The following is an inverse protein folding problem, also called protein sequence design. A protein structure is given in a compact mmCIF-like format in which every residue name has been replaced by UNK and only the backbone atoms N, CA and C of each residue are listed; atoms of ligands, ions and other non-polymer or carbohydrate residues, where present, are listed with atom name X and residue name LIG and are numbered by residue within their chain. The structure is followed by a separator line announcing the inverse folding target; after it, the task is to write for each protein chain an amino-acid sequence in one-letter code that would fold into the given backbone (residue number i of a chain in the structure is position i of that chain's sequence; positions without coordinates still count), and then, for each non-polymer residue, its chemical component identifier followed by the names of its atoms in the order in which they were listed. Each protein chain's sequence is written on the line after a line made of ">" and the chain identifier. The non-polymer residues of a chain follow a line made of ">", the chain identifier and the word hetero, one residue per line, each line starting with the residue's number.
data_IF_756953688952
#
_entry.id   IF_756953688952
#
_cell.length_a   1.000
_cell.length_b   1.000
_cell.length_c   1.000
_cell.angle_alpha   90.00
_cell.angle_beta   90.00
_cell.angle_gamma   90.00
#
_symmetry.space_group_name_H-M   'P 1'
#
loop_
_entity.id
_entity.type
_entity.pdbx_description
1 polymer ?
#
# COMPACT_ATOMS: atom_id res chain seq x y z
N UNK A 1 -12.07 -10.04 -8.41
CA UNK A 1 -13.07 -8.16 -8.59
C UNK A 1 -12.73 -7.75 -7.37
N UNK A 2 -12.51 -8.29 -6.41
CA UNK A 2 -12.15 -7.72 -4.98
C UNK A 2 -10.58 -7.09 -4.60
N UNK A 3 -9.86 -8.03 -5.35
CA UNK A 3 -8.38 -7.35 -5.39
C UNK A 3 -8.14 -6.77 -6.33
N UNK A 4 -8.59 -6.49 -8.05
CA UNK A 4 -8.15 -5.30 -8.58
C UNK A 4 -9.82 -4.32 -8.98
N UNK A 5 -9.99 -3.85 -8.11
CA UNK A 5 -11.61 -2.92 -8.72
C UNK A 5 -10.63 -1.39 -9.50
N UNK A 6 -11.47 -1.26 -10.42
CA UNK A 6 -11.05 -0.48 -11.38
C UNK A 6 -10.44 1.12 -11.16
N UNK A 7 -11.55 1.58 -10.25
CA UNK A 7 -11.67 2.69 -9.86
C UNK A 7 -11.76 2.90 -8.03
N UNK A 8 -10.94 3.87 -7.87
CA UNK A 8 -10.71 4.65 -6.30
C UNK A 8 -12.33 4.23 -5.63
N UNK A 9 -12.92 4.92 -5.65
CA UNK A 9 -13.90 5.28 -5.11
C UNK A 9 -14.78 3.40 -4.97
N UNK A 10 -14.56 2.35 -5.87
CA UNK A 10 -14.83 1.21 -5.80
C UNK A 10 -14.22 0.37 -4.74
N UNK A 11 -12.85 0.74 -4.95
CA UNK A 11 -11.79 0.31 -3.70
C UNK A 11 -11.74 0.71 -2.59
N UNK A 12 -12.43 1.78 -1.95
CA UNK A 12 -12.43 2.39 -0.51
C UNK A 12 -13.49 1.36 -0.05
N UNK A 13 -14.86 0.79 -0.44
CA UNK A 13 -15.62 0.08 0.02
C UNK A 13 -15.74 -1.20 -0.01
N UNK A 14 -14.52 -1.86 -0.35
CA UNK A 14 -14.33 -3.31 -0.40
C UNK A 14 -13.47 -3.62 0.77
N UNK A 15 -13.54 -4.09 2.10
CA UNK A 15 -13.15 -5.03 2.98
C UNK A 15 -13.25 -4.44 4.46
N UNK A 16 -13.25 -5.47 5.14
CA UNK A 16 -13.01 -4.97 6.55
C UNK A 16 -11.97 -5.48 7.64
N UNK A 17 -10.98 -4.95 7.57
CA UNK A 17 -10.97 -3.58 7.59
C UNK A 17 -10.65 -3.02 6.13
N UNK A 18 -10.69 -1.82 5.98
CA UNK A 18 -10.94 -0.99 4.50
C UNK A 18 -9.80 -1.01 4.40
N UNK A 19 -9.51 -1.22 3.00
CA UNK A 19 -8.34 -1.18 2.19
C UNK A 19 -7.62 0.27 2.43
N UNK A 20 -6.27 -0.33 2.78
CA UNK A 20 -5.18 1.28 3.09
C UNK A 20 -4.88 1.78 1.27
N UNK A 21 -5.71 3.15 1.53
CA UNK A 21 -5.08 4.49 0.90
C UNK A 21 -3.99 5.40 1.09
N UNK A 22 -3.13 5.34 0.50
CA UNK A 22 -1.32 6.28 0.49
C UNK A 22 -1.38 7.52 -0.47
N UNK A 23 -1.35 8.57 -0.42
CA UNK A 23 -0.90 9.15 -1.50
C UNK A 23 0.67 8.88 -2.07
N UNK A 24 0.85 9.17 -3.07
CA UNK A 24 2.13 9.24 -3.41
C UNK A 24 2.66 10.16 -4.74
N UNK A 25 3.78 10.16 -5.34
CA UNK A 25 4.47 10.84 -6.86
C UNK A 25 4.52 9.70 -7.77
N UNK A 26 4.35 9.71 -8.89
CA UNK A 26 4.64 8.41 -9.40
C UNK A 26 5.18 9.57 -11.03
N UNK A 27 5.32 8.73 -11.62
CA UNK A 27 6.01 9.32 -12.84
C UNK A 27 6.62 8.10 -13.94
N UNK A 28 6.30 8.15 -15.30
CA UNK A 28 6.89 7.35 -16.32
C UNK A 28 8.00 7.23 -16.49
N UNK A 29 8.96 6.47 -16.40
CA UNK A 29 10.26 6.59 -17.10
C UNK A 29 10.98 5.24 -17.96
N UNK A 30 10.86 5.81 -19.06
CA UNK A 30 11.75 4.54 -20.18
C UNK A 30 10.88 3.64 -19.91
N UNK A 31 9.19 3.72 -19.98
CA UNK A 31 8.27 2.83 -19.67
C UNK A 31 7.59 2.16 -18.71
N UNK A 32 8.74 2.55 -17.74
CA UNK A 32 8.52 2.06 -16.43
C UNK A 32 7.59 3.04 -15.40
N UNK A 33 6.61 2.52 -14.10
CA UNK A 33 6.36 3.26 -13.53
C UNK A 33 7.20 3.56 -11.93
N UNK A 34 7.31 4.94 -11.97
CA UNK A 34 8.74 5.17 -10.66
C UNK A 34 7.41 6.01 -9.27
N UNK A 35 7.46 5.09 -8.36
CA UNK A 35 6.33 5.91 -7.54
C UNK A 35 6.92 6.32 -6.33
N UNK A 36 7.13 7.29 -5.73
CA UNK A 36 7.22 7.58 -4.62
C UNK A 36 6.57 7.94 -3.45
N UNK A 37 6.49 7.04 -2.51
CA UNK A 37 5.78 7.47 -1.15
C UNK A 37 5.77 7.49 0.28
N UNK A 38 5.55 7.59 1.87
CA UNK A 38 5.96 7.16 2.64
C UNK A 38 6.73 5.68 2.82
N UNK A 39 6.13 5.09 2.19
CA UNK A 39 6.68 3.51 2.16
C UNK A 39 7.62 3.29 1.38
N UNK A 40 8.33 4.42 1.04
CA UNK A 40 9.65 4.42 -0.10
C UNK A 40 9.33 4.91 -1.90
N UNK A 41 10.56 3.96 -2.22
CA UNK A 41 10.16 4.42 -3.88
C UNK A 41 9.85 2.77 -4.11
N UNK A 42 8.95 2.74 -5.21
CA UNK A 42 8.76 1.55 -5.96
C UNK A 42 9.11 1.96 -7.82
N UNK A 43 9.62 0.60 -8.57
CA UNK A 43 9.41 0.87 -9.89
C UNK A 43 8.58 -0.66 -10.06
N UNK A 44 7.69 0.00 -11.26
CA UNK A 44 6.71 -1.21 -11.64
C UNK A 44 6.92 -1.44 -13.10
N UNK A 45 7.45 -2.41 -13.68
CA UNK A 45 7.52 -2.83 -14.71
C UNK A 45 6.11 -2.40 -16.08
N UNK A 46 6.84 -2.08 -16.99
CA UNK A 46 5.13 -1.60 -18.28
C UNK A 46 4.32 -2.51 -18.37
N UNK A 47 4.86 -3.97 -18.34
CA UNK A 47 3.84 -4.82 -18.34
C UNK A 47 2.85 -5.07 -17.39
N UNK A 48 2.74 -4.59 -16.53
CA UNK A 48 1.77 -4.48 -15.08
C UNK A 48 0.75 -3.50 -15.25
N UNK A 49 1.06 -2.76 -16.08
CA UNK A 49 0.41 -1.13 -16.23
C UNK A 49 -0.57 -0.87 -17.10
N UNK A 50 -1.99 -0.64 -16.76
CA UNK A 50 -2.93 -0.52 -17.70
C UNK A 50 -2.56 1.17 -18.22
N UNK A 51 -2.46 0.71 -19.64
CA UNK A 51 -1.21 1.65 -21.18
C UNK A 51 -1.96 3.05 -21.43
N UNK A 52 -3.23 3.15 -20.32
CA UNK A 52 -4.09 4.64 -20.56
C UNK A 52 -4.60 5.87 -20.20
N UNK A 53 -4.27 5.52 -18.78
CA UNK A 53 -4.83 6.24 -17.54
C UNK A 53 -3.33 7.36 -16.87
N UNK A 54 -2.54 6.84 -17.70
CA UNK A 54 -1.53 7.84 -16.92
C UNK A 54 -0.96 8.92 -17.80
N UNK A 55 -0.22 9.61 -17.16
CA UNK A 55 0.38 11.23 -18.03
C UNK A 55 1.85 10.18 -18.86
N UNK A 56 1.56 10.53 -20.19
CA UNK A 56 3.22 10.15 -21.20
C UNK A 56 4.05 10.70 -20.34
N UNK A 57 4.39 11.83 -19.87
CA UNK A 57 5.14 13.10 -19.25
C UNK A 57 5.29 13.54 -17.81
N UNK A 58 5.86 13.65 -17.04
CA UNK A 58 5.88 14.83 -15.70
C UNK A 58 5.63 13.48 -14.70
N UNK A 59 5.70 13.88 -13.57
CA UNK A 59 5.40 13.92 -12.67
C UNK A 59 3.54 14.16 -12.11
N UNK A 60 2.93 13.01 -11.54
CA UNK A 60 1.61 13.14 -11.14
C UNK A 60 1.42 12.53 -10.19
N UNK A 61 -0.02 12.75 -9.34
CA UNK A 61 0.16 12.37 -7.82
C UNK A 61 -1.28 10.80 -7.93
N UNK A 62 -0.81 10.45 -7.48
CA UNK A 62 -1.33 8.72 -7.33
C UNK A 62 -1.81 8.52 -5.95
N UNK A 63 -2.40 7.53 -5.81
CA UNK A 63 -2.51 6.90 -4.61
C UNK A 63 -2.51 5.12 -4.84
N UNK A 64 -1.74 4.44 -3.84
CA UNK A 64 -1.65 3.41 -3.52
C UNK A 64 -3.00 2.54 -3.04
N UNK A 65 -3.01 1.52 -3.18
CA UNK A 65 -3.94 0.90 -2.56
C UNK A 65 -3.81 -0.47 -2.14
N UNK A 66 -3.31 -0.77 -0.55
CA UNK A 66 -2.76 -2.06 0.06
C UNK A 66 -3.92 -2.04 0.87
N UNK A 67 -4.40 -3.90 0.67
CA UNK A 67 -5.14 -4.66 1.46
C UNK A 67 -4.18 -4.98 2.82
N UNK A 68 -4.72 -4.83 3.92
CA UNK A 68 -4.34 -4.72 5.39
C UNK A 68 -3.58 -6.23 5.31
N UNK A 69 -4.20 -7.40 5.11
CA UNK A 69 -4.17 -8.83 4.94
C UNK A 69 -2.51 -8.75 3.79
N UNK A 70 -1.98 -8.11 3.30
CA UNK A 70 -0.95 -8.30 2.12
C UNK A 70 0.19 -7.06 3.28
N UNK A 71 0.29 -6.95 3.99
CA UNK A 71 0.94 -6.80 4.63
C UNK A 71 1.32 -6.97 6.24
N UNK A 72 2.90 -7.20 6.21
CA UNK A 72 3.61 -8.11 6.73
C UNK A 72 4.40 -7.72 7.99
N UNK A 73 4.42 -7.46 9.48
CA UNK A 73 5.19 -7.15 10.32
C UNK A 73 5.82 -7.65 10.76
N UNK A 74 7.96 -7.54 10.36
CA UNK A 74 8.23 -8.01 11.55
C UNK A 74 8.85 -7.19 12.27
N UNK A 75 9.24 -7.76 13.56
CA UNK A 75 10.18 -7.55 14.58
C UNK A 75 11.32 -7.03 14.66
N UNK A 76 12.10 -7.62 13.19
CA UNK A 76 13.46 -7.89 13.16
C UNK A 76 13.48 -7.36 11.75
N UNK A 77 15.04 -6.45 11.46
CA UNK A 77 14.95 -5.89 10.20
C UNK A 77 15.02 -6.68 8.73
N UNK A 78 14.21 -6.62 8.04
CA UNK A 78 14.43 -7.29 7.15
C UNK A 78 14.66 -6.50 5.84
N UNK A 79 15.70 -7.08 4.62
CA UNK A 79 15.91 -6.10 3.92
C UNK A 79 15.02 -6.00 2.97
N UNK A 80 14.60 -4.01 2.46
CA UNK A 80 13.58 -4.53 1.52
C UNK A 80 12.57 -3.75 2.35
N UNK A 81 12.31 -4.16 3.69
CA UNK A 81 10.92 -3.69 5.03
C UNK A 81 10.97 -2.59 4.41
N UNK A 82 10.11 -1.89 5.09
CA UNK A 82 9.61 -0.23 5.83
C UNK A 82 9.88 -0.03 7.01
N UNK A 83 10.67 0.55 7.47
CA UNK A 83 11.18 0.77 8.89
C UNK A 83 9.52 1.72 9.36
N UNK A 84 8.66 1.21 10.43
CA UNK A 84 7.51 2.11 10.79
C UNK A 84 7.26 1.85 12.52
N UNK A 85 6.19 2.76 13.02
CA UNK A 85 6.64 2.64 14.31
C UNK A 85 4.69 2.35 14.46
N UNK A 86 4.71 0.93 15.80
CA UNK A 86 3.34 0.79 16.16
C UNK A 86 2.30 1.79 16.81
N UNK A 87 1.39 2.22 15.91
CA UNK A 87 0.88 3.28 16.96
C UNK A 87 -1.00 3.22 17.55
N UNK A 88 -1.77 2.00 17.39
CA UNK A 88 -2.18 0.73 17.60
C UNK A 88 -2.03 -0.70 17.46
N UNK A 89 -2.43 -1.49 18.65
CA UNK A 89 -3.11 -2.59 18.49
C UNK A 89 -3.52 -3.34 19.02
N UNK A 90 -4.99 -4.57 18.15
CA UNK A 90 -6.14 -3.86 18.75
C UNK A 90 -6.14 -5.75 17.84
N UNK A 91 -6.27 -6.34 19.00
CA UNK A 91 -6.14 -8.04 19.06
C UNK A 91 -8.08 -8.01 18.92
N UNK A 92 -8.15 -9.15 18.47
CA UNK A 92 -9.99 -9.35 18.35
C UNK A 92 -10.75 -10.34 17.94
N UNK A 93 -10.77 -11.98 18.69
CA UNK A 93 -11.05 -12.66 17.84
C UNK A 93 -9.73 -13.67 17.69
N UNK A 94 -9.85 -14.12 16.12
CA UNK A 94 -9.27 -14.78 15.52
C UNK A 94 -8.30 -13.95 14.95
N UNK A 95 -8.37 -12.65 14.90
CA UNK A 95 -7.38 -11.63 14.12
C UNK A 95 -6.98 -10.35 14.60
N UNK A 96 -5.68 -9.57 14.17
CA UNK A 96 -5.71 -8.37 15.22
C UNK A 96 -5.09 -7.11 13.75
N UNK A 97 -5.52 -6.08 14.64
CA UNK A 97 -5.72 -5.38 13.49
C UNK A 97 -4.91 -4.30 14.35
N UNK A 98 -3.56 -4.06 13.54
CA UNK A 98 -2.66 -3.15 13.80
C UNK A 98 -2.41 -2.10 13.30
N UNK A 99 -2.60 -0.58 13.38
CA UNK A 99 -2.21 0.61 13.00
C UNK A 99 -1.13 0.97 12.70
N UNK A 100 -0.25 0.70 11.88
CA UNK A 100 1.50 1.38 11.23
C UNK A 100 1.49 2.97 11.35
N UNK A 101 2.75 3.51 11.71
CA UNK A 101 2.75 4.68 11.27
C UNK A 101 3.91 5.11 10.34
N UNK A 102 4.04 5.37 8.78
CA UNK A 102 5.57 5.92 7.96
C UNK A 102 4.99 7.44 8.37
N UNK A 103 6.01 8.02 8.28
CA UNK A 103 5.87 9.44 8.96
C UNK A 103 4.83 9.98 8.87
N UNK A 104 4.02 10.57 7.95
CA UNK A 104 2.24 11.33 8.20
C UNK A 104 1.41 10.26 8.26
N UNK A 105 1.89 9.42 7.37
CA UNK A 105 0.88 8.90 7.01
C UNK A 105 0.31 7.23 7.87
N UNK A 106 -0.67 7.00 8.16
CA UNK A 106 -1.02 5.59 8.89
C UNK A 106 -1.64 4.55 8.18
N UNK A 107 -1.47 3.67 8.60
CA UNK A 107 -2.02 2.08 7.64
C UNK A 107 -2.16 1.24 8.44
N UNK A 108 -3.28 0.12 7.79
CA UNK A 108 -3.60 -0.98 8.93
C UNK A 108 -2.77 -2.56 8.02
N UNK A 109 -2.65 -2.88 9.04
CA UNK A 109 -1.91 -4.19 8.81
C UNK A 109 -2.83 -5.43 9.46
N UNK A 110 -3.32 -6.36 9.51
CA UNK A 110 -4.08 -8.08 9.42
C UNK A 110 -3.39 -8.61 9.58
N UNK A 111 -2.84 -9.53 11.18
CA UNK A 111 -2.25 -10.62 11.17
C UNK A 111 -3.45 -11.70 11.80
N UNK A 112 -2.69 -12.98 11.44
CA UNK A 112 -3.79 -14.70 11.96
C UNK A 112 -3.61 -14.53 13.10
N UNK A 113 -4.51 -14.72 14.08
CA UNK A 113 -3.93 -15.02 16.15
C UNK A 113 -3.95 -13.45 16.48
N UNK A 114 -3.86 -13.70 18.03
CA UNK A 114 -4.03 -12.35 18.44
C UNK A 114 -2.19 -12.22 19.02
N UNK A 115 -1.89 -11.23 17.97
CA UNK A 115 -0.43 -10.79 17.90
C UNK A 115 -0.44 -9.28 18.74
N UNK A 116 0.21 -8.95 19.83
CA UNK A 116 0.51 -8.02 20.63
C UNK A 116 2.46 -7.51 20.05
N UNK A 117 1.80 -5.87 19.91
CA UNK A 117 2.99 -5.38 19.84
C UNK A 117 3.38 -4.07 20.71
N UNK A 118 3.90 -3.76 21.59
CA UNK A 118 4.14 -2.18 22.31
C UNK A 118 4.46 -0.74 21.30
N UNK A 119 3.00 -0.05 22.11
CA UNK A 119 3.03 1.53 21.09
C UNK A 119 4.19 2.07 21.17
N UNK A 120 4.22 2.63 20.04
CA UNK A 120 5.52 3.03 19.88
C UNK A 120 7.18 2.16 19.08
N UNK A 121 6.87 0.66 19.46
CA UNK A 121 6.97 0.04 18.85
C UNK A 121 8.19 0.43 17.68
N UNK A 122 9.58 0.42 16.85
CA UNK A 122 10.09 0.13 15.75
C UNK A 122 9.83 -1.55 15.34
N UNK A 123 8.94 -1.13 13.95
CA UNK A 123 9.18 -2.69 13.47
C UNK A 123 9.24 -2.32 11.51
N UNK A 124 9.01 -3.33 11.09
CA UNK A 124 9.54 -3.52 9.95
C UNK A 124 8.31 -4.15 9.22
N UNK A 125 7.79 -3.41 8.16
CA UNK A 125 6.74 -3.50 7.28
C UNK A 125 7.22 -4.58 5.98
N UNK A 126 6.67 -5.44 5.55
CA UNK A 126 7.09 -6.12 4.61
C UNK A 126 5.85 -5.88 3.53
N UNK A 127 6.18 -5.59 2.57
CA UNK A 127 4.95 -5.15 1.41
C UNK A 127 5.44 -5.51 0.01
N UNK A 128 4.82 -6.81 -0.61
CA UNK A 128 5.01 -7.51 -1.86
C UNK A 128 4.31 -5.91 -2.89
N UNK A 129 5.06 -5.36 -3.50
CA UNK A 129 4.97 -4.62 -4.48
C UNK A 129 3.98 -4.92 -5.59
N UNK A 130 4.27 -6.52 -5.76
CA UNK A 130 3.41 -6.80 -7.02
C UNK A 130 2.03 -6.98 -6.49
N UNK A 131 1.48 -7.00 -5.48
CA UNK A 131 0.11 -6.84 -4.51
C UNK A 131 -0.68 -5.18 -4.91
N UNK A 132 0.07 -4.20 -5.21
CA UNK A 132 -0.49 -3.04 -4.59
C UNK A 132 -0.67 -2.68 -6.28
N UNK A 133 -2.04 -1.90 -5.75
CA UNK A 133 -2.97 -1.41 -6.92
C UNK A 133 -1.96 0.11 -6.89
N UNK A 134 -2.32 0.83 -7.88
CA UNK A 134 -2.23 2.26 -8.29
C UNK A 134 -2.91 3.19 -8.58
N UNK A 135 -3.52 4.12 -8.45
CA UNK A 135 -4.60 4.67 -9.55
C UNK A 135 -4.32 6.22 -9.57
N UNK A 136 -4.71 7.01 -10.43
CA UNK A 136 -4.24 8.55 -10.73
C UNK A 136 -5.17 8.80 -9.91
N UNK A 137 -4.50 9.53 -9.01
CA UNK A 137 -5.68 11.00 -8.13
C UNK A 137 -6.68 11.34 -8.70
N UNK A 138 -5.96 12.11 -9.82
CA UNK A 138 -6.53 12.89 -10.41
C UNK A 138 -8.59 12.75 -10.79
N UNK A 139 -7.80 11.18 -11.90
CA UNK A 139 -8.96 10.43 -12.61
C UNK A 139 -9.76 9.39 -12.13
N UNK A 140 -8.88 9.13 -10.73
CA UNK A 140 -9.57 7.70 -10.04
C UNK A 140 -9.58 6.57 -10.55
N UNK A 141 -8.61 6.61 -11.92
CA UNK A 141 -8.83 5.06 -12.53
C UNK A 141 -7.35 4.62 -12.22
N UNK A 142 -7.44 3.22 -12.41
CA UNK A 142 -6.33 1.77 -12.06
C UNK A 142 -5.00 2.89 -13.26
N UNK A 143 -4.12 2.33 -12.55
CA UNK A 143 -3.02 2.53 -13.60
C UNK A 143 -2.63 1.15 -13.75
N UNK A 144 -1.99 0.79 -12.11
CA UNK A 144 -1.09 -0.41 -12.20
C UNK A 144 -2.02 -1.17 -11.17
N UNK A 145 -2.30 -2.75 -11.61
CA UNK A 145 -2.82 -3.77 -11.06
C UNK A 145 -1.98 -4.81 -10.38
N UNK A 146 -2.75 -5.01 -8.75
CA UNK A 146 -1.95 -6.06 -8.57
C UNK A 146 -1.66 -7.22 -9.02
N UNK A 147 -0.57 -7.99 -9.12
CA UNK A 147 -0.77 -9.44 -9.70
C UNK A 147 -0.20 -10.63 -8.69
#
# INVERSE_FOLDING_TARGET
>A
LYNNPIDLEAADFIGNPRINLLDGKAEVINGQLVVKSDLGGHTFPAEHLTSEEFPKSGEFDCVLAIRPEQIVISTQPVEGAIPVTIYANQPAGSETITTLKAGTDEFLAKDIGQIRYDLDQKVWAIIDQDKINIYNKETTRLIKRAV
#
